data_IF_857165395674
#
_entry.id   IF_857165395674
#
_cell.length_a   1.000
_cell.length_b   1.000
_cell.length_c   1.000
_cell.angle_alpha   90.00
_cell.angle_beta   90.00
_cell.angle_gamma   90.00
#
_symmetry.space_group_name_H-M   'P 1'
#
loop_
_entity.id
_entity.type
_entity.pdbx_description
1 polymer ?
#
# COMPACT_ATOMS: atom_id res chain seq x y z
N UNK A 1 18.87 -9.12 -5.39
CA UNK A 1 18.44 -7.83 -4.87
C UNK A 1 19.15 -6.94 -6.11
N UNK A 2 19.32 -6.51 -7.17
CA UNK A 2 19.81 -6.81 -8.16
C UNK A 2 19.75 -5.15 -9.07
N UNK A 3 18.78 -4.25 -8.18
CA UNK A 3 18.37 -2.92 -8.92
C UNK A 3 18.26 -1.90 -7.58
N UNK A 4 18.48 -1.93 -6.77
CA UNK A 4 18.69 -0.77 -5.51
C UNK A 4 20.25 -1.18 -5.25
N UNK A 5 20.89 0.28 -6.25
CA UNK A 5 21.93 0.77 -5.63
C UNK A 5 22.87 0.64 -5.93
N UNK A 6 23.81 0.69 -6.71
CA UNK A 6 25.35 -0.56 -6.58
C UNK A 6 25.80 0.76 -5.16
N UNK A 7 26.64 0.16 -4.17
CA UNK A 7 27.48 0.25 -3.33
C UNK A 7 27.15 1.24 -2.15
N UNK A 8 25.55 1.81 -1.77
CA UNK A 8 25.23 2.84 -1.38
C UNK A 8 24.43 1.66 -0.20
N UNK A 9 23.75 0.49 0.12
CA UNK A 9 22.86 -0.03 0.56
C UNK A 9 23.47 -0.99 1.38
N UNK A 10 23.51 -1.59 2.65
CA UNK A 10 24.11 -2.54 3.23
C UNK A 10 22.84 -3.55 3.27
N UNK A 11 22.98 -4.82 3.43
CA UNK A 11 22.15 -5.72 3.96
C UNK A 11 21.19 -5.43 5.65
N UNK A 12 21.65 -4.60 6.14
CA UNK A 12 21.25 -3.40 7.56
C UNK A 12 20.33 -3.16 7.09
N UNK A 13 20.38 -2.21 6.18
CA UNK A 13 19.47 -1.44 5.95
C UNK A 13 17.96 -2.18 5.38
N UNK A 14 18.34 -3.50 4.58
CA UNK A 14 17.19 -3.49 4.43
C UNK A 14 15.74 -4.55 5.58
N UNK A 15 14.79 -3.78 5.62
CA UNK A 15 13.75 -3.92 7.02
C UNK A 15 13.49 -5.24 6.80
N UNK A 16 13.37 -5.82 7.82
CA UNK A 16 12.97 -7.55 8.26
C UNK A 16 11.42 -7.74 7.40
N UNK A 17 10.66 -8.80 7.16
CA UNK A 17 9.48 -8.80 6.68
C UNK A 17 8.57 -8.23 7.97
N UNK A 18 8.68 -8.48 9.05
CA UNK A 18 7.78 -8.16 10.49
C UNK A 18 8.00 -6.80 10.20
N UNK A 19 9.32 -5.93 9.71
CA UNK A 19 9.44 -4.67 9.76
C UNK A 19 8.42 -3.97 8.73
N UNK A 20 8.59 -4.34 7.40
CA UNK A 20 7.77 -3.82 6.50
C UNK A 20 6.59 -4.11 6.46
N UNK A 21 5.41 -5.18 6.98
CA UNK A 21 4.60 -5.32 7.60
C UNK A 21 3.95 -4.12 8.98
N UNK A 22 4.90 -3.87 9.38
CA UNK A 22 4.75 -2.58 10.65
C UNK A 22 4.10 -1.40 10.18
N UNK A 23 5.88 -1.26 8.71
CA UNK A 23 5.73 -0.05 8.57
C UNK A 23 4.21 -0.18 7.09
N UNK A 24 4.09 -1.09 6.69
CA UNK A 24 2.89 -1.33 5.35
C UNK A 24 1.66 -0.89 6.04
N UNK A 25 1.08 -1.18 7.32
CA UNK A 25 0.13 -1.31 7.88
C UNK A 25 -0.03 0.57 8.61
N UNK A 26 0.96 0.42 9.17
CA UNK A 26 0.51 2.33 9.75
C UNK A 26 0.94 3.01 8.47
N UNK A 27 1.12 3.15 7.36
CA UNK A 27 1.14 3.90 6.42
C UNK A 27 -0.66 3.63 5.76
N UNK A 28 -1.51 2.35 5.80
CA UNK A 28 -2.53 2.60 5.18
C UNK A 28 -3.37 2.50 6.28
N UNK A 29 -3.30 2.86 7.53
CA UNK A 29 -4.14 3.31 8.56
C UNK A 29 -3.74 4.64 8.46
N UNK A 30 -2.92 5.49 8.29
CA UNK A 30 -3.18 7.08 8.01
C UNK A 30 -3.58 7.20 6.31
N UNK A 31 -3.34 6.50 5.40
CA UNK A 31 -3.91 6.79 4.48
C UNK A 31 -5.18 6.79 4.36
N UNK A 32 -5.61 5.43 4.98
CA UNK A 32 -6.80 5.20 4.88
C UNK A 32 -8.26 6.45 5.32
N UNK A 33 -7.57 6.75 6.39
CA UNK A 33 -8.13 8.11 7.23
C UNK A 33 -8.34 9.10 6.52
N UNK A 34 -7.38 9.53 5.78
CA UNK A 34 -7.12 10.90 5.05
C UNK A 34 -7.93 10.59 3.78
N UNK A 35 -8.27 9.42 2.88
CA UNK A 35 -9.48 9.17 1.77
C UNK A 35 -10.73 9.16 2.20
N UNK A 36 -10.66 8.69 3.71
CA UNK A 36 -12.50 8.84 4.19
C UNK A 36 -12.89 10.33 4.64
N UNK A 37 -12.30 10.92 5.16
CA UNK A 37 -12.14 12.46 5.31
C UNK A 37 -12.40 13.09 3.34
N UNK A 38 -11.52 12.99 2.86
CA UNK A 38 -11.53 13.21 1.60
C UNK A 38 -13.07 13.23 1.02
N UNK A 39 -13.31 11.69 0.94
CA UNK A 39 -14.64 10.99 0.69
C UNK A 39 -16.09 11.27 1.34
N UNK A 40 -16.06 11.84 2.58
CA UNK A 40 -16.79 12.52 3.26
C UNK A 40 -17.47 14.14 2.62
N UNK A 41 -16.61 14.09 1.80
CA UNK A 41 -16.81 15.97 1.40
C UNK A 41 -17.28 15.86 -0.02
N UNK A 42 -17.08 15.08 -0.91
CA UNK A 42 -17.14 14.65 -2.40
C UNK A 42 -18.37 14.33 -2.92
N UNK A 43 -19.08 14.87 -2.49
CA UNK A 43 -20.72 14.65 -3.25
C UNK A 43 -21.04 14.67 -4.26
N UNK A 44 -20.71 13.38 -5.27
CA UNK A 44 -20.75 13.23 -6.71
C UNK A 44 -19.75 13.00 -7.47
N UNK A 45 -18.83 13.27 -6.84
CA UNK A 45 -17.26 13.18 -7.30
C UNK A 45 -16.77 11.71 -7.23
N UNK A 46 -17.16 10.86 -6.38
CA UNK A 46 -16.74 9.43 -6.53
C UNK A 46 -17.77 8.37 -6.46
N UNK A 47 -17.25 7.31 -7.35
CA UNK A 47 -18.07 6.31 -8.06
C UNK A 47 -17.34 5.34 -7.48
N UNK A 48 -18.23 4.42 -7.07
CA UNK A 48 -18.51 3.20 -6.56
C UNK A 48 -17.78 2.15 -7.43
N UNK A 49 -16.87 1.43 -7.96
CA UNK A 49 -16.29 0.83 -8.91
C UNK A 49 -15.83 -0.66 -8.21
N UNK A 50 -16.59 -1.99 -8.68
CA UNK A 50 -16.09 -3.14 -8.34
C UNK A 50 -15.49 -3.85 -9.81
N UNK A 51 -14.50 -4.56 -9.61
CA UNK A 51 -13.91 -5.45 -10.48
C UNK A 51 -14.27 -6.94 -9.96
N UNK A 52 -14.91 -7.74 -11.04
CA UNK A 52 -15.12 -8.96 -11.01
C UNK A 52 -14.27 -9.88 -11.79
N UNK A 53 -13.84 -10.90 -11.54
CA UNK A 53 -13.05 -11.49 -12.35
C UNK A 53 -13.29 -12.99 -11.80
N UNK A 54 -13.40 -14.46 -12.56
CA UNK A 54 -12.94 -15.90 -11.85
C UNK A 54 -11.69 -16.35 -11.79
N UNK A 55 -11.49 -17.02 -10.86
CA UNK A 55 -10.18 -17.58 -10.70
C UNK A 55 -10.46 -18.89 -11.48
N UNK A 56 -9.48 -18.93 -12.43
CA UNK A 56 -9.84 -20.60 -13.16
C UNK A 56 -8.39 -21.39 -12.49
N UNK A 57 -8.13 -21.05 -11.84
CA UNK A 57 -6.57 -21.83 -11.08
C UNK A 57 -6.83 -22.58 -9.62
N UNK A 58 -8.12 -22.41 -8.85
CA UNK A 58 -8.67 -22.82 -8.06
C UNK A 58 -9.87 -24.47 -8.25
#
# INVERSE_FOLDING_TARGET
LLYIGNDNIDDSDIPHHTKLKQLLTAHFSEFQESIASDAQNALGWVSFTSDLWTDHQL
#
